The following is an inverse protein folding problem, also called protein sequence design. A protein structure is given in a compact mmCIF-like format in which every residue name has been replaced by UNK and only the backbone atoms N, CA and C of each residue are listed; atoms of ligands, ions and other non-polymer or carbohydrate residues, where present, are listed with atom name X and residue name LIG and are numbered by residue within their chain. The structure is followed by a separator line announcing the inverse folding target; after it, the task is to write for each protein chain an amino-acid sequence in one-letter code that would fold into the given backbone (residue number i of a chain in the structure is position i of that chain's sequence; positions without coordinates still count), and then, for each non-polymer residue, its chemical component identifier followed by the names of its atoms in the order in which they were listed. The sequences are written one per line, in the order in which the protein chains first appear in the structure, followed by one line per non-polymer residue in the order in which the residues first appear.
data_IF_765293131172
#
_entry.id   IF_765293131172
#
_cell.length_a   1.000
_cell.length_b   1.000
_cell.length_c   1.000
_cell.angle_alpha   90.00
_cell.angle_beta   90.00
_cell.angle_gamma   90.00
#
_symmetry.space_group_name_H-M   'P 1'
#
loop_
_entity.id
_entity.type
_entity.pdbx_description
1 polymer ?
#
# COMPACT_ATOMS: atom_id res chain seq x y z
N UNK A 1 19.85 -82.77 18.62
CA UNK A 1 21.01 -81.80 18.16
C UNK A 1 19.68 -80.70 17.39
N UNK A 2 19.24 -79.77 18.82
CA UNK A 2 18.68 -78.36 18.50
C UNK A 2 19.17 -77.15 18.12
N UNK A 3 19.30 -76.63 16.82
CA UNK A 3 19.90 -75.53 16.72
C UNK A 3 18.93 -74.03 16.99
N UNK A 4 19.25 -73.26 17.96
CA UNK A 4 18.86 -72.24 17.92
C UNK A 4 19.12 -71.00 17.63
N UNK A 5 18.04 -70.53 16.68
CA UNK A 5 18.27 -69.21 15.71
C UNK A 5 18.62 -68.00 17.06
N UNK A 6 19.23 -67.04 16.19
CA UNK A 6 19.41 -65.72 16.85
C UNK A 6 18.19 -64.79 16.68
N UNK A 7 17.79 -64.60 17.87
CA UNK A 7 16.82 -63.31 17.83
C UNK A 7 17.66 -61.95 17.98
N UNK A 8 17.13 -61.11 16.57
CA UNK A 8 17.45 -60.25 15.86
C UNK A 8 16.21 -59.17 16.97
N UNK A 9 17.69 -58.33 17.64
CA UNK A 9 17.15 -57.08 18.36
C UNK A 9 16.55 -56.32 17.57
N UNK A 10 14.96 -55.82 17.06
CA UNK A 10 14.45 -54.54 16.60
C UNK A 10 14.87 -53.38 17.04
N UNK A 11 15.88 -52.61 16.63
CA UNK A 11 16.12 -51.12 17.00
C UNK A 11 14.84 -50.63 16.84
N UNK A 12 14.59 -49.56 18.11
CA UNK A 12 12.88 -48.82 18.53
C UNK A 12 13.33 -47.47 17.76
N UNK A 13 12.43 -47.55 16.25
CA UNK A 13 12.66 -46.15 15.61
C UNK A 13 12.29 -44.91 16.77
N UNK A 14 13.31 -43.58 16.50
CA UNK A 14 13.34 -42.42 17.40
C UNK A 14 12.04 -41.87 17.48
N UNK A 15 11.63 -41.62 18.38
CA UNK A 15 9.83 -40.89 18.95
C UNK A 15 10.05 -39.75 17.93
N UNK A 16 8.93 -39.01 17.09
CA UNK A 16 8.50 -38.71 16.29
C UNK A 16 8.48 -37.16 17.19
N UNK A 17 8.66 -36.91 18.44
CA UNK A 17 8.80 -36.17 19.50
C UNK A 17 10.19 -35.30 19.41
N UNK A 18 11.21 -36.09 18.53
CA UNK A 18 12.44 -35.28 18.75
C UNK A 18 13.02 -34.27 17.16
N UNK A 19 11.58 -34.98 16.36
CA UNK A 19 11.85 -34.68 14.54
C UNK A 19 11.40 -33.41 14.78
N UNK A 20 9.82 -33.48 15.58
CA UNK A 20 9.14 -31.91 15.50
C UNK A 20 9.75 -30.60 16.51
N UNK A 21 10.73 -31.13 17.66
CA UNK A 21 11.49 -29.92 18.43
C UNK A 21 12.69 -29.46 17.63
N UNK A 22 13.63 -30.56 17.10
CA UNK A 22 14.53 -29.49 15.63
C UNK A 22 13.26 -28.64 14.65
N UNK A 23 12.55 -28.95 14.52
CA UNK A 23 11.71 -27.81 13.26
C UNK A 23 11.33 -26.87 13.81
N UNK A 24 10.87 -26.92 15.15
CA UNK A 24 10.45 -25.85 15.57
C UNK A 24 11.40 -25.23 16.11
N UNK A 25 12.60 -25.19 15.98
CA UNK A 25 13.34 -24.76 16.67
C UNK A 25 14.53 -23.94 15.18
N UNK A 26 14.19 -24.62 14.00
CA UNK A 26 14.65 -23.72 12.79
C UNK A 26 13.83 -23.12 12.51
N UNK A 27 12.76 -23.26 12.57
CA UNK A 27 11.21 -22.21 12.21
C UNK A 27 11.53 -20.98 13.45
N UNK A 28 11.43 -21.20 14.45
CA UNK A 28 11.99 -20.11 15.29
C UNK A 28 13.33 -19.47 15.08
N UNK A 29 14.03 -19.77 14.66
CA UNK A 29 15.32 -18.87 14.32
C UNK A 29 15.17 -18.02 12.89
N UNK A 30 14.44 -18.37 12.10
CA UNK A 30 14.07 -18.19 10.97
C UNK A 30 13.32 -17.22 10.69
N UNK A 31 12.43 -17.12 11.74
CA UNK A 31 11.27 -16.27 11.95
C UNK A 31 11.95 -14.65 13.05
N UNK A 32 13.20 -14.88 13.69
CA UNK A 32 13.83 -13.45 14.29
C UNK A 32 14.61 -12.72 13.35
N UNK A 33 14.91 -13.00 11.77
CA UNK A 33 15.38 -11.96 11.95
C UNK A 33 14.15 -11.46 10.38
N UNK A 34 13.28 -10.48 10.36
CA UNK A 34 12.39 -10.11 9.40
C UNK A 34 13.60 -8.98 8.86
N UNK A 35 13.77 -9.52 7.43
CA UNK A 35 14.70 -8.70 6.42
C UNK A 35 14.40 -7.22 5.92
N UNK A 36 13.61 -6.50 7.00
CA UNK A 36 12.64 -5.18 7.65
C UNK A 36 12.45 -4.98 8.71
N UNK A 37 12.87 -3.83 9.65
CA UNK A 37 12.65 -3.79 10.62
C UNK A 37 11.13 -3.48 10.87
N UNK A 38 10.57 -4.02 11.94
CA UNK A 38 9.61 -4.37 12.64
C UNK A 38 8.58 -2.78 12.63
N UNK A 39 9.56 -1.34 12.83
CA UNK A 39 8.92 -0.26 12.73
C UNK A 39 8.47 0.22 11.54
N UNK A 40 9.39 -0.32 10.62
CA UNK A 40 9.12 -0.06 8.98
C UNK A 40 8.08 -0.24 8.32
N UNK A 41 8.16 -1.74 8.88
CA UNK A 41 6.38 -2.71 8.38
C UNK A 41 5.52 -1.52 9.08
N UNK A 42 5.73 -1.54 10.54
CA UNK A 42 4.38 -0.65 11.20
C UNK A 42 4.08 1.16 10.41
N UNK A 43 4.81 1.42 10.73
CA UNK A 43 5.15 3.26 9.45
C UNK A 43 4.51 2.94 8.21
N UNK A 44 5.06 2.15 7.15
CA UNK A 44 4.39 1.87 5.93
C UNK A 44 3.06 1.29 5.80
N UNK A 45 2.43 0.19 7.26
CA UNK A 45 0.98 0.17 6.91
C UNK A 45 0.36 1.40 7.45
N UNK A 46 0.83 2.26 8.36
CA UNK A 46 -0.20 3.37 8.83
C UNK A 46 -0.37 4.03 7.74
N UNK A 47 0.60 4.62 6.88
CA UNK A 47 0.61 5.66 5.84
C UNK A 47 -0.30 4.83 4.59
N UNK A 48 -0.43 3.45 4.13
CA UNK A 48 -1.00 2.81 3.53
C UNK A 48 -2.77 2.73 4.17
N UNK A 49 -2.91 3.05 5.56
CA UNK A 49 -4.43 3.16 5.94
C UNK A 49 -4.70 4.30 5.94
N UNK A 50 -3.88 4.83 6.21
CA UNK A 50 -3.91 6.91 5.68
C UNK A 50 -5.03 6.90 4.61
N UNK A 51 -4.14 5.80 3.15
CA UNK A 51 -4.66 6.75 1.49
C UNK A 51 -6.36 5.92 2.07
N UNK A 52 -6.16 4.78 2.42
CA UNK A 52 -7.79 4.25 2.98
C UNK A 52 -9.01 5.24 3.44
N UNK A 53 -8.16 5.57 4.35
CA UNK A 53 -9.00 6.68 5.29
C UNK A 53 -9.33 7.88 4.21
N UNK A 54 -8.67 8.96 3.95
CA UNK A 54 -8.56 9.67 2.90
C UNK A 54 -9.38 9.31 1.65
N UNK A 55 -9.60 8.71 1.07
CA UNK A 55 -10.42 8.06 -0.33
C UNK A 55 -11.27 8.18 0.50
N UNK A 56 -12.05 7.29 1.49
CA UNK A 56 -13.33 6.91 2.61
C UNK A 56 -13.80 8.47 2.65
N UNK A 57 -12.97 9.55 3.17
CA UNK A 57 -13.01 10.93 3.31
C UNK A 57 -13.78 11.75 2.21
N UNK A 58 -13.24 11.68 1.22
CA UNK A 58 -13.51 11.77 -0.17
C UNK A 58 -15.01 11.62 -0.57
N UNK A 59 -15.09 10.25 -0.30
CA UNK A 59 -16.75 9.20 -0.53
C UNK A 59 -17.85 10.08 0.64
N UNK A 60 -17.08 10.25 1.69
CA UNK A 60 -18.13 10.95 2.49
C UNK A 60 -18.86 12.37 2.50
N UNK A 61 -17.71 12.97 1.90
CA UNK A 61 -17.66 14.55 1.55
C UNK A 61 -18.79 14.39 0.13
N UNK A 62 -18.82 13.44 -0.52
CA UNK A 62 -19.79 13.74 -1.51
C UNK A 62 -21.17 12.96 -1.23
N UNK A 63 -21.32 12.67 -0.10
CA UNK A 63 -22.95 12.07 0.23
C UNK A 63 -23.40 12.59 1.24
N UNK A 64 -22.41 13.63 2.03
CA UNK A 64 -22.67 14.57 3.13
C UNK A 64 -23.08 16.11 2.45
N UNK A 65 -22.97 16.42 1.16
CA UNK A 65 -22.59 17.13 0.28
C UNK A 65 -24.30 17.18 -1.00
N UNK A 66 -24.63 15.92 -1.04
CA UNK A 66 -25.59 16.14 -1.51
C UNK A 66 -24.91 15.96 -3.15
N UNK A 67 -24.12 14.86 -3.70
CA UNK A 67 -23.00 15.45 -5.12
C UNK A 67 -23.53 13.87 -4.99
N UNK A 68 -24.72 14.67 -6.53
CA UNK A 68 -25.88 13.13 -7.09
C UNK A 68 -24.89 12.55 -8.40
N UNK A 69 -23.74 13.91 -9.08
CA UNK A 69 -23.09 13.09 -10.03
C UNK A 69 -21.39 14.02 -9.66
N UNK A 70 -20.99 13.05 -9.68
CA UNK A 70 -19.53 13.65 -10.16
C UNK A 70 -19.17 14.46 -11.08
N UNK A 71 -18.42 15.51 -10.78
CA UNK A 71 -18.24 16.40 -12.28
C UNK A 71 -16.83 15.82 -12.80
N UNK A 72 -16.27 16.10 -14.05
CA UNK A 72 -15.49 15.77 -14.56
C UNK A 72 -14.14 15.78 -14.12
N UNK A 73 -14.12 16.95 -13.46
CA UNK A 73 -12.39 17.31 -12.74
C UNK A 73 -12.34 16.09 -11.14
N UNK A 74 -13.53 15.99 -10.72
CA UNK A 74 -13.42 14.67 -9.63
C UNK A 74 -13.31 13.31 -10.49
N UNK A 75 -13.97 12.86 -11.06
CA UNK A 75 -13.89 11.82 -12.30
C UNK A 75 -11.99 12.19 -12.48
N UNK A 76 -11.59 13.00 -12.83
CA UNK A 76 -10.27 12.77 -13.68
C UNK A 76 -9.35 12.64 -12.54
N UNK A 77 -9.93 13.03 -11.53
CA UNK A 77 -8.67 12.93 -9.72
C UNK A 77 -8.95 11.36 -9.24
N UNK A 78 -10.15 10.81 -9.51
CA UNK A 78 -10.18 9.55 -9.20
C UNK A 78 -9.36 8.81 -10.23
N UNK A 79 -9.49 8.95 -11.47
CA UNK A 79 -8.58 7.88 -12.59
C UNK A 79 -7.30 7.88 -12.17
N UNK A 80 -6.89 9.21 -11.89
CA UNK A 80 -5.54 9.69 -11.32
C UNK A 80 -5.28 8.67 -9.92
N UNK A 81 -5.88 9.14 -8.94
CA UNK A 81 -5.96 7.69 -8.09
C UNK A 81 -5.86 6.37 -7.82
N UNK A 82 -6.75 5.94 -8.52
CA UNK A 82 -7.29 4.48 -9.13
C UNK A 82 -5.59 4.15 -10.04
N UNK A 83 -4.87 4.90 -10.92
CA UNK A 83 -3.51 4.92 -11.48
C UNK A 83 -2.46 4.32 -10.29
N UNK A 84 -2.20 5.66 -9.50
CA UNK A 84 -1.27 5.92 -8.31
C UNK A 84 -1.76 4.68 -7.23
N UNK A 85 -2.70 4.22 -6.75
CA UNK A 85 -2.93 2.94 -5.71
C UNK A 85 -2.26 1.98 -6.73
N UNK A 86 -2.86 1.66 -7.99
CA UNK A 86 -1.97 0.12 -8.50
C UNK A 86 -0.46 0.27 -8.82
N UNK A 87 0.14 1.40 -9.25
CA UNK A 87 1.57 1.84 -9.18
C UNK A 87 2.24 1.32 -7.76
N UNK A 88 1.51 1.57 -6.54
CA UNK A 88 1.50 1.60 -4.95
C UNK A 88 1.76 -0.07 -4.52
N UNK A 89 0.45 -0.77 -5.11
CA UNK A 89 0.21 -2.34 -5.04
C UNK A 89 1.66 -3.32 -5.92
N UNK A 90 1.89 -2.52 -6.92
CA UNK A 90 3.12 -3.21 -7.58
C UNK A 90 4.14 -2.75 -6.99
N UNK A 91 4.84 -1.44 -6.33
CA UNK A 91 5.84 -1.30 -5.69
C UNK A 91 5.99 -1.81 -4.05
N UNK A 92 4.72 -2.24 -3.70
CA UNK A 92 5.14 -2.70 -2.48
C UNK A 92 5.39 -4.37 -2.86
N UNK A 93 4.50 -4.83 -3.83
CA UNK A 93 5.14 -6.35 -3.72
C UNK A 93 6.69 -6.51 -4.78
N UNK A 94 7.68 -5.58 -5.08
CA UNK A 94 8.57 -5.56 -5.15
C UNK A 94 9.73 -5.18 -3.67
N UNK A 95 9.21 -4.78 -2.70
CA UNK A 95 9.69 -4.44 -1.57
C UNK A 95 9.74 -5.95 -0.90
N UNK A 96 9.10 -6.57 -0.97
CA UNK A 96 8.80 -8.55 -0.95
C UNK A 96 10.06 -9.35 -1.59
N UNK A 97 10.32 -9.06 -3.02
CA UNK A 97 11.03 -9.51 -3.70
C UNK A 97 12.40 -8.91 -3.74
N UNK A 98 12.56 -7.82 -3.14
CA UNK A 98 13.74 -7.15 -2.82
C UNK A 98 14.26 -6.78 -4.04
N UNK A 99 12.96 -5.98 -4.83
CA UNK A 99 13.33 -5.45 -6.07
C UNK A 99 13.22 -3.86 -6.22
N UNK A 100 14.46 -3.53 -5.14
CA UNK A 100 14.70 -2.39 -5.22
C UNK A 100 14.82 -1.01 -6.38
N UNK A 101 15.42 -1.60 -7.39
CA UNK A 101 15.33 -0.37 -8.57
C UNK A 101 14.00 -0.41 -9.26
N UNK A 102 13.09 -1.46 -9.11
CA UNK A 102 12.21 -1.40 -9.46
C UNK A 102 10.91 -0.57 -8.83
N UNK A 103 10.93 -0.67 -7.31
CA UNK A 103 10.93 0.03 -6.59
C UNK A 103 10.86 1.91 -6.67
N UNK A 104 12.10 2.47 -7.08
CA UNK A 104 12.38 3.43 -7.60
C UNK A 104 12.14 4.33 -9.08
N UNK A 105 11.68 3.30 -9.64
CA UNK A 105 11.11 3.44 -11.34
C UNK A 105 9.47 3.52 -11.03
N UNK A 106 8.78 2.93 -10.16
CA UNK A 106 7.27 2.90 -9.36
C UNK A 106 7.49 4.71 -9.05
N UNK A 107 7.71 4.94 -8.28
CA UNK A 107 7.89 6.12 -7.07
C UNK A 107 8.31 6.89 -8.62
N UNK A 108 9.21 6.75 -9.70
CA UNK A 108 9.47 7.69 -10.45
C UNK A 108 7.91 8.24 -11.40
N UNK A 109 7.19 7.02 -11.41
CA UNK A 109 5.80 7.32 -12.24
C UNK A 109 4.57 8.01 -11.39
N UNK A 110 4.54 7.25 -10.19
CA UNK A 110 3.70 7.79 -8.95
C UNK A 110 3.69 9.33 -9.04
N UNK A 111 4.94 10.09 -8.96
CA UNK A 111 5.16 11.24 -9.22
C UNK A 111 5.22 12.29 -10.33
N UNK A 112 4.86 11.46 -11.59
CA UNK A 112 4.23 11.68 -12.48
C UNK A 112 3.05 11.88 -12.46
N UNK A 113 2.11 10.74 -11.49
CA UNK A 113 0.60 11.04 -11.83
C UNK A 113 0.53 11.61 -10.77
N UNK A 114 0.72 12.30 -9.78
CA UNK A 114 0.43 13.22 -8.83
C UNK A 114 0.77 13.87 -9.53
N UNK A 115 2.05 14.79 -10.04
CA UNK A 115 1.65 15.96 -10.70
C UNK A 115 0.80 16.19 -11.92
N UNK A 116 0.08 15.09 -12.09
CA UNK A 116 -1.11 15.41 -13.22
C UNK A 116 -2.35 15.44 -12.73
N UNK A 117 -2.41 14.45 -11.68
CA UNK A 117 -3.93 14.90 -10.75
C UNK A 117 -3.64 16.87 -9.61
N UNK A 118 -2.09 17.41 -9.57
CA UNK A 118 -2.02 18.57 -9.20
C UNK A 118 -2.52 19.52 -10.24
N UNK A 119 -2.11 19.00 -11.27
CA UNK A 119 -2.71 19.72 -12.84
C UNK A 119 -4.50 19.86 -12.78
N UNK A 120 -4.85 18.70 -12.66
CA UNK A 120 -6.37 18.73 -12.80
C UNK A 120 -7.44 19.46 -11.76
N UNK A 121 -6.28 19.33 -10.46
CA UNK A 121 -6.99 20.20 -9.24
C UNK A 121 -7.07 21.31 -9.45
N UNK A 122 -5.61 22.14 -9.46
CA UNK A 122 -5.41 23.49 -9.54
C UNK A 122 -6.29 24.23 -11.14
N UNK A 123 -6.33 22.94 -12.31
CA UNK A 123 -7.18 23.97 -13.22
C UNK A 123 -8.27 23.80 -13.16
N UNK A 124 -9.43 23.31 -11.93
CA UNK A 124 -10.64 22.46 -11.70
C UNK A 124 -11.01 23.87 -11.05
N UNK A 125 -9.95 24.29 -9.72
CA UNK A 125 -10.05 25.10 -8.98
C UNK A 125 -10.26 26.30 -9.40
N UNK A 126 -9.41 26.68 -10.75
CA UNK A 126 -9.17 27.61 -11.19
C UNK A 126 -10.62 28.30 -11.92
N UNK A 127 -11.40 27.13 -12.47
CA UNK A 127 -12.25 27.23 -13.54
C UNK A 127 -13.69 27.74 -12.26
N UNK A 128 -13.87 26.89 -11.27
CA UNK A 128 -14.67 27.37 -9.96
C UNK A 128 -14.63 29.07 -9.51
N UNK A 129 -13.54 29.56 -9.48
CA UNK A 129 -13.47 30.95 -9.76
C UNK A 129 -13.06 32.07 -10.62
N UNK A 130 -13.05 31.32 -11.94
CA UNK A 130 -13.07 32.46 -12.94
C UNK A 130 -14.02 32.48 -14.09
N UNK A 131 -15.01 31.43 -14.07
CA UNK A 131 -15.62 30.59 -14.78
C UNK A 131 -17.33 31.18 -14.34
N UNK A 132 -17.83 32.74 -14.40
CA UNK A 132 -19.09 32.91 -14.43
C UNK A 132 -19.68 33.70 -13.25
N UNK A 133 -20.99 33.45 -12.99
CA UNK A 133 -21.40 33.33 -11.93
C UNK A 133 -21.87 31.68 -11.29
N UNK A 134 -21.43 31.14 -10.24
CA UNK A 134 -21.20 30.03 -9.69
C UNK A 134 -22.19 30.26 -8.27
N UNK A 135 -23.66 29.15 -7.88
CA UNK A 135 -23.63 29.03 -6.39
C UNK A 135 -22.80 28.66 -5.59
N UNK A 136 -22.70 29.52 -4.42
CA UNK A 136 -21.32 29.35 -3.29
C UNK A 136 -22.10 28.14 -2.83
N UNK A 137 -22.91 27.21 -2.90
CA UNK A 137 -23.24 25.94 -2.11
C UNK A 137 -22.33 24.76 -2.89
N UNK A 138 -22.70 25.20 -4.62
CA UNK A 138 -21.82 24.56 -5.34
C UNK A 138 -20.49 24.68 -5.53
N UNK A 139 -19.74 26.00 -5.75
CA UNK A 139 -18.18 25.99 -5.05
C UNK A 139 -17.97 25.35 -4.46
N UNK A 140 -17.84 25.67 -3.42
CA UNK A 140 -17.83 25.09 -1.50
C UNK A 140 -17.80 23.24 -1.92
N UNK A 141 -19.14 22.91 -2.70
CA UNK A 141 -19.36 21.34 -2.87
C UNK A 141 -17.40 20.81 -3.32
N UNK A 142 -18.00 21.61 -4.81
CA UNK A 142 -17.05 21.14 -5.75
C UNK A 142 -15.53 20.99 -5.41
N UNK A 143 -15.12 22.46 -4.52
CA UNK A 143 -13.75 22.89 -3.82
C UNK A 143 -13.50 21.64 -3.23
N UNK A 144 -14.44 21.70 -1.87
CA UNK A 144 -13.96 20.38 -1.04
C UNK A 144 -13.86 18.78 -1.36
N UNK A 145 -14.50 18.64 -2.29
CA UNK A 145 -14.37 17.01 -2.74
C UNK A 145 -13.21 16.96 -3.44
N UNK A 146 -13.11 17.73 -4.55
CA UNK A 146 -11.58 18.27 -5.14
C UNK A 146 -10.14 17.78 -4.06
N UNK A 147 -10.16 18.49 -3.63
CA UNK A 147 -9.31 18.59 -2.15
C UNK A 147 -8.70 17.40 -1.35
N UNK A 148 -10.06 16.75 -1.10
CA UNK A 148 -10.09 15.57 -0.71
C UNK A 148 -9.76 14.20 -1.45
N UNK A 149 -9.96 14.31 -2.47
CA UNK A 149 -9.35 13.50 -3.83
C UNK A 149 -8.20 13.83 -4.01
N UNK A 150 -7.24 15.09 -4.25
CA UNK A 150 -6.20 15.28 -4.43
C UNK A 150 -5.32 14.73 -3.32
N UNK A 151 -5.93 15.42 -1.92
CA UNK A 151 -5.30 14.63 -0.55
C UNK A 151 -4.81 13.67 -1.08
N UNK A 152 -5.61 12.57 -1.01
CA UNK A 152 -5.39 10.83 -0.99
C UNK A 152 -4.39 10.60 -2.34
N UNK A 153 -4.41 11.43 -3.14
CA UNK A 153 -3.52 11.31 -4.32
C UNK A 153 -2.11 11.75 -3.72
N UNK A 154 -1.84 12.75 -3.15
CA UNK A 154 -0.54 13.45 -3.04
C UNK A 154 0.39 12.13 -1.53
N UNK A 155 -1.21 11.67 -0.82
CA UNK A 155 -0.37 10.78 0.21
C UNK A 155 -0.12 9.48 -0.39
N UNK A 156 -0.34 8.99 -1.63
CA UNK A 156 0.42 7.94 -2.44
C UNK A 156 1.28 8.52 -2.69
N UNK A 157 2.13 9.50 -3.07
CA UNK A 157 3.73 10.10 -3.02
C UNK A 157 4.19 9.90 -1.85
N UNK A 158 4.29 10.18 -0.83
CA UNK A 158 4.87 10.07 0.69
C UNK A 158 4.77 8.53 0.72
N UNK A 159 3.57 7.73 0.67
CA UNK A 159 3.90 6.29 0.70
C UNK A 159 5.12 5.81 -0.40
N UNK A 160 5.43 6.33 -1.42
CA UNK A 160 5.93 5.56 -2.20
C UNK A 160 7.41 6.45 -2.04
N UNK A 161 7.42 7.40 -1.27
CA UNK A 161 8.58 8.01 -0.65
C UNK A 161 9.22 7.47 0.71
N UNK A 162 8.65 7.00 1.25
CA UNK A 162 8.51 5.77 2.30
C UNK A 162 9.05 4.15 1.72
N UNK A 163 8.35 3.68 1.03
CA UNK A 163 9.15 2.53 -0.04
C UNK A 163 10.14 2.69 -0.58
N UNK A 164 10.76 4.20 -1.54
CA UNK A 164 11.90 4.39 -1.66
C UNK A 164 12.97 4.70 -0.44
N UNK A 165 12.72 4.50 0.69
CA UNK A 165 13.82 5.20 1.66
C UNK A 165 13.91 3.79 2.30
N UNK A 166 12.96 2.74 2.55
CA UNK A 166 13.00 1.64 2.73
C UNK A 166 13.91 0.65 1.92
N UNK A 167 14.03 0.46 0.56
CA UNK A 167 14.68 -0.19 -0.34
C UNK A 167 16.45 0.65 -0.62
N UNK A 168 16.36 1.93 0.20
CA UNK A 168 17.79 2.53 0.31
C UNK A 168 18.42 1.49 1.35
N UNK A 169 17.86 1.58 2.70
CA UNK A 169 17.87 1.38 3.68
C UNK A 169 18.30 -0.61 3.88
N UNK A 170 18.06 -1.22 3.04
CA UNK A 170 17.65 -2.47 2.93
C UNK A 170 18.80 -2.92 1.64
N UNK A 171 19.15 -2.18 0.84
CA UNK A 171 20.00 -2.21 -0.49
C UNK A 171 20.99 -2.26 -0.29
#
# INVERSE_FOLDING_TARGET
MTRRLPTATAARPPSAGSHFKTLKHESLASTYITPIDREDIHALAIELDDIADLTNQAARACEMMGVERPSHAMMGLLDVLVATTAELVGAVAKLRSRDYPGIFAAKARIRTLEKQGDRVHRDAVSRLFLTGEIDVKVLLRERIVLDDIETAVDHCEIVADTLSNLAVKHG
#
